data_IF_623109640993
#
_entry.id   IF_623109640993
#
_cell.length_a   1.000
_cell.length_b   1.000
_cell.length_c   1.000
_cell.angle_alpha   90.00
_cell.angle_beta   90.00
_cell.angle_gamma   90.00
#
_symmetry.space_group_name_H-M   'P 1'
#
loop_
_entity.id
_entity.type
_entity.pdbx_description
1 polymer ?
#
# COMPACT_ATOMS: atom_id res chain seq x y z
N UNK A 1 6.30 -18.84 10.73
CA UNK A 1 5.35 -19.02 9.68
C UNK A 1 4.23 -17.75 10.39
N UNK A 2 3.92 -17.83 11.71
CA UNK A 2 2.54 -17.10 12.37
C UNK A 2 2.64 -16.01 12.80
N UNK A 3 4.10 -15.36 12.40
CA UNK A 3 4.49 -13.97 13.18
C UNK A 3 4.06 -12.73 12.65
N UNK A 4 3.40 -11.79 13.58
CA UNK A 4 3.17 -10.23 12.48
C UNK A 4 4.38 -9.67 12.14
N UNK A 5 5.10 -10.12 12.17
CA UNK A 5 6.97 -9.56 11.66
C UNK A 5 7.58 -10.06 10.77
N UNK A 6 7.84 -9.64 9.88
CA UNK A 6 8.84 -10.46 8.51
C UNK A 6 7.78 -10.13 7.81
N UNK A 7 8.26 -10.97 6.46
CA UNK A 7 7.78 -11.70 5.43
C UNK A 7 7.14 -12.67 5.38
N UNK A 8 5.88 -12.35 5.89
CA UNK A 8 4.84 -13.43 6.15
C UNK A 8 3.58 -13.25 6.31
N UNK A 9 2.86 -14.20 5.73
CA UNK A 9 1.45 -13.93 5.41
C UNK A 9 0.40 -13.24 6.28
N UNK A 10 0.52 -13.19 7.98
CA UNK A 10 -0.39 -12.75 9.02
C UNK A 10 0.24 -11.06 8.28
N UNK A 11 1.57 -11.30 8.63
CA UNK A 11 1.78 -9.33 8.38
C UNK A 11 0.77 -8.89 7.09
N UNK A 12 0.82 -9.47 5.87
CA UNK A 12 0.39 -9.22 4.46
C UNK A 12 -1.33 -9.19 4.63
N UNK A 13 -1.86 -9.73 5.30
CA UNK A 13 -3.33 -9.86 5.90
C UNK A 13 -3.39 -8.64 7.04
N UNK A 14 -2.87 -8.65 7.79
CA UNK A 14 -2.98 -7.25 8.89
C UNK A 14 -2.66 -5.95 8.08
N UNK A 15 -1.51 -5.93 7.07
CA UNK A 15 -1.46 -4.76 6.18
C UNK A 15 -2.40 -4.31 5.41
N UNK A 16 -3.43 -5.30 4.57
CA UNK A 16 -4.49 -5.33 4.14
C UNK A 16 -5.57 -4.55 5.40
N UNK A 17 -6.20 -5.50 6.07
CA UNK A 17 -7.16 -5.02 6.95
C UNK A 17 -7.01 -3.67 7.45
N UNK A 18 -5.57 -3.02 7.74
CA UNK A 18 -5.21 -2.36 7.84
C UNK A 18 -6.10 -0.98 6.90
N UNK A 19 -5.61 -1.16 5.59
CA UNK A 19 -5.63 -0.21 4.85
C UNK A 19 -7.50 -0.30 4.37
N UNK A 20 -8.21 -1.34 4.61
CA UNK A 20 -9.31 -1.35 4.42
C UNK A 20 -9.72 -0.80 5.47
N UNK A 21 -9.44 -0.67 6.68
CA UNK A 21 -9.76 -0.10 8.06
C UNK A 21 -9.80 1.30 7.54
N UNK A 22 -8.75 2.17 6.79
CA UNK A 22 -9.06 3.72 6.09
C UNK A 22 -9.99 3.97 5.92
N UNK A 23 -10.68 3.41 4.83
CA UNK A 23 -11.93 3.49 3.92
C UNK A 23 -13.10 3.37 4.61
N UNK A 24 -13.35 2.43 5.59
CA UNK A 24 -14.51 2.41 6.61
C UNK A 24 -14.30 3.33 7.30
N UNK A 25 -13.33 3.88 7.83
CA UNK A 25 -13.45 4.93 8.77
C UNK A 25 -13.57 6.38 8.04
N UNK A 26 -13.42 6.62 6.94
CA UNK A 26 -13.46 7.58 5.97
C UNK A 26 -15.29 7.62 5.90
N UNK A 27 -16.51 6.43 5.88
CA UNK A 27 -17.27 6.15 5.66
C UNK A 27 -17.56 6.09 4.05
N UNK A 28 -16.29 5.48 3.77
CA UNK A 28 -16.07 5.65 2.25
C UNK A 28 -16.13 3.78 1.72
N UNK A 29 -17.52 3.67 0.63
CA UNK A 29 -18.08 2.37 0.44
C UNK A 29 -17.39 1.81 -0.70
N UNK A 30 -16.68 2.98 -1.89
CA UNK A 30 -15.88 2.86 -2.58
C UNK A 30 -15.49 4.00 -3.17
N UNK A 31 -13.76 3.86 -3.05
CA UNK A 31 -13.43 5.16 -3.87
C UNK A 31 -13.41 5.37 -5.18
N UNK A 32 -13.91 6.73 -5.31
CA UNK A 32 -13.96 7.45 -6.84
C UNK A 32 -12.97 7.84 -7.71
N UNK A 33 -12.89 8.17 -8.63
CA UNK A 33 -11.33 8.35 -9.07
C UNK A 33 -11.69 9.74 -8.93
N UNK A 34 -10.38 10.28 -8.53
CA UNK A 34 -10.22 11.84 -8.29
C UNK A 34 -8.67 12.14 -8.23
N UNK A 35 -8.56 13.54 -9.05
CA UNK A 35 -6.93 13.84 -9.83
C UNK A 35 -5.98 13.33 -8.29
N UNK A 36 -4.87 12.73 -8.39
CA UNK A 36 -4.12 12.29 -7.70
C UNK A 36 -2.87 13.47 -7.93
N UNK A 37 -2.45 13.62 -6.57
CA UNK A 37 -1.48 15.07 -6.61
C UNK A 37 -0.23 14.11 -5.46
N UNK A 38 0.63 13.94 -6.18
CA UNK A 38 1.54 13.47 -5.17
C UNK A 38 2.92 14.72 -4.93
N UNK A 39 2.88 14.96 -3.75
CA UNK A 39 3.26 16.46 -2.96
C UNK A 39 4.60 15.36 -1.92
N UNK A 40 4.89 14.86 -1.42
CA UNK A 40 5.59 14.40 -0.45
C UNK A 40 6.33 13.07 -0.89
N UNK A 41 7.66 12.88 -0.86
CA UNK A 41 8.49 11.78 -1.21
C UNK A 41 7.53 10.51 -0.84
N UNK A 42 7.69 10.19 0.32
CA UNK A 42 6.72 8.82 0.55
C UNK A 42 5.17 8.50 0.00
N UNK A 43 4.52 9.43 -0.84
CA UNK A 43 3.39 9.37 -2.19
C UNK A 43 4.35 8.85 -3.73
N UNK A 44 5.14 9.63 -3.31
CA UNK A 44 5.64 9.30 -4.97
C UNK A 44 5.92 7.58 -4.78
N UNK A 45 7.33 7.35 -3.42
CA UNK A 45 7.31 5.85 -3.24
C UNK A 45 6.54 5.03 -3.51
N UNK A 46 5.38 5.04 -2.98
CA UNK A 46 4.43 4.47 -3.31
C UNK A 46 3.71 4.41 -4.10
N UNK A 47 3.17 5.60 -4.83
CA UNK A 47 2.73 5.22 -6.18
C UNK A 47 3.76 4.29 -7.47
N UNK A 48 4.95 4.69 -7.47
CA UNK A 48 5.98 3.79 -8.03
C UNK A 48 5.74 2.49 -7.71
N UNK A 49 5.94 2.03 -6.60
CA UNK A 49 5.27 0.72 -5.95
C UNK A 49 4.23 0.00 -6.83
N UNK A 50 3.27 0.70 -6.51
CA UNK A 50 1.96 0.50 -6.98
C UNK A 50 2.20 0.43 -8.54
N UNK A 51 2.27 1.37 -10.00
CA UNK A 51 2.81 1.30 -11.13
C UNK A 51 3.72 -0.05 -11.29
N UNK A 52 4.59 -0.11 -10.50
CA UNK A 52 5.30 -1.61 -10.85
C UNK A 52 4.36 -2.70 -10.99
N UNK A 53 3.70 -3.03 -10.19
CA UNK A 53 2.60 -4.86 -9.92
C UNK A 53 2.38 -4.58 -11.46
N UNK A 54 1.97 -4.25 -12.38
CA UNK A 54 1.82 -4.90 -13.80
C UNK A 54 3.24 -5.90 -14.38
N UNK A 55 4.40 -5.16 -14.17
CA UNK A 55 5.45 -5.64 -14.48
C UNK A 55 5.99 -6.81 -13.86
N UNK A 56 5.65 -6.66 -12.34
CA UNK A 56 6.19 -8.26 -11.38
C UNK A 56 5.14 -9.21 -11.82
N UNK A 57 4.38 -9.37 -12.63
CA UNK A 57 3.01 -9.96 -12.74
C UNK A 57 3.74 -10.47 -13.94
N UNK A 58 3.89 -9.84 -14.99
CA UNK A 58 4.33 -10.37 -16.38
C UNK A 58 5.90 -11.09 -16.03
N UNK A 59 6.85 -11.00 -15.40
CA UNK A 59 8.00 -11.15 -14.77
C UNK A 59 7.20 -12.80 -14.07
N UNK A 60 6.63 -12.75 -13.17
CA UNK A 60 6.18 -13.83 -12.71
C UNK A 60 5.02 -15.23 -13.73
N UNK A 61 4.75 -14.28 -14.65
CA UNK A 61 4.07 -15.32 -15.26
C UNK A 61 5.49 -15.91 -16.57
N UNK A 62 6.16 -15.51 -16.73
CA UNK A 62 6.99 -15.98 -17.50
C UNK A 62 7.89 -16.95 -16.66
N UNK A 63 8.28 -16.65 -15.25
CA UNK A 63 9.46 -17.22 -14.67
C UNK A 63 8.89 -18.01 -14.01
N UNK A 64 7.41 -18.39 -13.41
CA UNK A 64 6.77 -18.95 -12.93
C UNK A 64 7.39 -18.85 -10.85
N UNK A 65 8.15 -18.10 -10.93
CA UNK A 65 8.38 -17.63 -9.62
C UNK A 65 7.62 -16.89 -8.59
N UNK A 66 6.66 -17.78 -8.04
CA UNK A 66 5.90 -17.10 -7.08
C UNK A 66 6.07 -16.08 -6.16
N UNK A 67 7.61 -16.94 -5.18
CA UNK A 67 8.01 -15.99 -4.48
C UNK A 67 8.35 -14.34 -4.47
N UNK A 68 8.52 -14.16 -5.93
CA UNK A 68 8.89 -12.59 -6.35
C UNK A 68 7.55 -11.72 -6.45
N UNK A 69 6.40 -12.39 -6.27
CA UNK A 69 5.29 -12.13 -6.36
C UNK A 69 5.33 -11.53 -4.46
N UNK A 70 5.47 -12.75 -3.82
CA UNK A 70 5.48 -12.43 -2.73
C UNK A 70 6.82 -11.25 -1.76
N UNK A 71 7.81 -11.37 -2.13
CA UNK A 71 8.28 -10.37 -2.09
C UNK A 71 7.90 -8.77 -2.57
N UNK A 72 7.24 -8.67 -3.43
CA UNK A 72 7.08 -7.49 -3.88
C UNK A 72 5.52 -6.98 -3.21
N UNK A 73 4.34 -7.51 -2.68
CA UNK A 73 3.81 -7.52 -1.86
C UNK A 73 4.31 -7.29 -0.27
N UNK A 74 5.17 -7.49 -0.27
CA UNK A 74 5.84 -7.16 1.64
C UNK A 74 6.00 -5.81 1.00
N UNK A 75 7.13 -5.88 0.46
CA UNK A 75 7.88 -4.40 -0.37
C UNK A 75 6.67 -3.37 -0.15
N UNK A 76 5.67 -3.90 -0.87
CA UNK A 76 4.73 -2.33 -0.88
C UNK A 76 3.77 -2.37 0.26
N UNK A 77 3.83 -3.12 1.22
CA UNK A 77 3.40 -3.14 2.45
C UNK A 77 3.81 -2.25 3.42
N UNK A 78 5.43 -2.60 3.39
CA UNK A 78 5.88 -1.68 3.90
C UNK A 78 6.18 -0.12 3.69
N UNK A 79 6.52 -0.18 1.85
CA UNK A 79 6.20 1.08 1.75
C UNK A 79 4.71 1.90 1.80
N UNK A 80 3.55 1.50 2.47
CA UNK A 80 2.72 1.82 2.46
C UNK A 80 2.08 2.04 3.81
N UNK A 81 3.18 1.41 4.83
CA UNK A 81 3.20 1.75 5.76
C UNK A 81 4.15 3.32 6.39
N UNK A 82 5.23 3.45 5.63
CA UNK A 82 6.09 4.82 5.67
C UNK A 82 5.10 5.41 4.80
N UNK A 83 4.30 5.58 4.36
CA UNK A 83 3.81 6.61 3.68
C UNK A 83 2.83 6.94 5.00
N UNK A 84 1.61 5.98 5.28
CA UNK A 84 0.86 6.21 6.28
C UNK A 84 1.41 6.85 7.56
N UNK A 85 2.83 6.70 7.97
CA UNK A 85 3.45 6.88 8.47
C UNK A 85 3.65 8.93 8.59
N UNK A 86 3.79 9.39 7.40
CA UNK A 86 4.11 9.99 6.84
C UNK A 86 3.21 11.11 6.02
N UNK A 87 2.46 10.85 5.90
CA UNK A 87 1.44 11.44 5.16
C UNK A 87 -0.02 11.31 5.96
N UNK A 88 -1.06 12.18 6.54
CA UNK A 88 -1.95 12.03 7.35
C UNK A 88 -3.19 11.81 6.34
N UNK A 89 -3.61 10.42 6.10
CA UNK A 89 -4.93 10.19 5.69
C UNK A 89 -6.11 10.97 6.01
N UNK A 90 -6.43 10.54 6.84
CA UNK A 90 -7.87 10.82 7.75
C UNK A 90 -7.96 12.01 8.35
N UNK A 91 -6.82 12.99 8.36
CA UNK A 91 -7.05 14.42 9.42
C UNK A 91 -7.14 14.74 8.22
N UNK A 92 -8.53 15.18 7.77
CA UNK A 92 -8.65 16.38 6.97
C UNK A 92 -7.51 17.81 7.10
N UNK A 93 -7.50 18.33 6.37
CA UNK A 93 -6.92 20.19 6.04
C UNK A 93 -7.07 20.50 7.76
N UNK A 94 -6.18 20.31 8.70
CA UNK A 94 -5.97 22.00 9.44
C UNK A 94 -6.08 23.13 8.72
N UNK A 95 -7.37 23.53 8.56
CA UNK A 95 -7.87 25.32 8.15
C UNK A 95 -7.33 25.79 8.80
N UNK A 96 -5.81 26.04 8.94
CA UNK A 96 -5.02 27.40 8.77
C UNK A 96 -5.77 28.71 8.54
N UNK A 97 -7.23 29.02 9.02
CA UNK A 97 -7.38 30.11 8.95
C UNK A 97 -6.16 31.63 9.24
#
# INVERSE_FOLDING_TARGET
MLSLDGNTAPYLQYAHARIRSIFRRAGIGQPTVAPISITHPAEHALALELVNFGAVVADVEQSLEFHRLAGYLHTLAATFSGFYEHCPVLRGQRSTR
#
